data_IF_560701160262
#
_entry.id   IF_560701160262
#
_cell.length_a   1.000
_cell.length_b   1.000
_cell.length_c   1.000
_cell.angle_alpha   90.00
_cell.angle_beta   90.00
_cell.angle_gamma   90.00
#
_symmetry.space_group_name_H-M   'P 1'
#
loop_
_entity.id
_entity.type
_entity.pdbx_description
1 polymer ?
#
# COMPACT_ATOMS: atom_id res chain seq x y z
N UNK A 1 2.93 -14.20 -4.19
CA UNK A 1 3.68 -15.07 -4.01
C UNK A 1 2.16 -15.97 -4.45
N UNK A 2 2.45 -16.84 -5.04
CA UNK A 2 1.86 -18.25 -5.73
C UNK A 2 2.58 -19.51 -5.10
N UNK A 3 1.46 -20.33 -4.56
CA UNK A 3 2.24 -21.99 -4.18
C UNK A 3 1.09 -22.85 -3.92
N UNK A 4 1.72 -23.90 -4.29
CA UNK A 4 0.71 -24.93 -4.14
C UNK A 4 0.54 -26.13 -2.60
N UNK A 5 1.89 -25.82 -1.89
CA UNK A 5 1.56 -26.01 -0.73
C UNK A 5 0.83 -25.21 0.84
N UNK A 6 0.23 -26.04 0.91
CA UNK A 6 -1.35 -25.66 1.93
C UNK A 6 -0.80 -25.43 3.19
N UNK A 7 0.06 -25.72 3.63
CA UNK A 7 0.91 -25.65 5.24
C UNK A 7 1.79 -24.37 4.86
N UNK A 8 2.35 -24.22 3.43
CA UNK A 8 3.01 -22.69 3.70
C UNK A 8 1.96 -21.82 3.87
N UNK A 9 0.59 -21.55 2.81
CA UNK A 9 0.09 -21.05 2.30
C UNK A 9 -0.86 -20.45 3.80
N UNK A 10 -1.48 -21.58 4.59
CA UNK A 10 -1.77 -21.47 5.82
C UNK A 10 -1.18 -20.15 6.86
N UNK A 11 0.54 -20.72 7.02
CA UNK A 11 1.36 -19.63 7.44
C UNK A 11 1.56 -18.58 7.59
N UNK A 12 1.40 -18.48 6.28
CA UNK A 12 1.12 -16.84 5.03
C UNK A 12 0.20 -16.02 5.48
N UNK A 13 -0.96 -16.81 5.56
CA UNK A 13 -2.60 -16.12 5.22
C UNK A 13 -3.37 -16.43 6.50
N UNK A 14 -2.82 -16.98 7.73
CA UNK A 14 -3.18 -17.41 8.79
C UNK A 14 -3.85 -15.40 9.37
N UNK A 15 -4.93 -15.31 10.12
CA UNK A 15 -5.57 -14.11 10.58
C UNK A 15 -4.86 -13.72 12.07
N UNK A 16 -4.11 -12.70 11.77
CA UNK A 16 -3.19 -12.31 13.28
C UNK A 16 -1.95 -12.61 12.67
N UNK A 17 -1.38 -12.84 11.51
CA UNK A 17 0.02 -13.25 11.28
C UNK A 17 0.39 -11.89 10.48
N UNK A 18 0.43 -11.01 10.72
CA UNK A 18 0.57 -9.67 9.66
C UNK A 18 2.43 -9.66 9.21
N UNK A 19 2.08 -9.74 7.71
CA UNK A 19 3.65 -10.00 7.46
C UNK A 19 3.54 -8.51 6.72
N UNK A 20 5.12 -7.50 7.16
CA UNK A 20 5.40 -6.57 6.30
C UNK A 20 5.45 -6.30 4.88
N UNK A 21 4.59 -5.45 4.50
CA UNK A 21 4.47 -5.26 2.83
C UNK A 21 4.71 -3.81 2.62
N UNK A 22 6.23 -3.50 1.31
CA UNK A 22 6.33 -2.65 1.14
C UNK A 22 5.49 -2.24 -0.07
N UNK A 23 4.72 -1.00 -0.21
CA UNK A 23 3.83 -0.70 -1.47
C UNK A 23 4.35 0.69 -1.78
N UNK A 24 4.45 0.86 -3.13
CA UNK A 24 4.71 2.36 -4.09
C UNK A 24 3.45 2.37 -4.51
N UNK A 25 3.04 3.87 -4.01
CA UNK A 25 1.52 4.30 -4.85
C UNK A 25 2.13 5.71 -4.86
N UNK A 26 1.16 6.22 -6.41
CA UNK A 26 1.20 7.03 -7.10
C UNK A 26 0.00 7.77 -6.42
N UNK A 27 0.23 9.56 -6.21
CA UNK A 27 -0.65 9.83 -6.11
C UNK A 27 -1.01 11.24 -6.82
N UNK A 28 -2.68 11.57 -6.92
CA UNK A 28 -2.61 12.95 -8.33
C UNK A 28 -2.26 14.47 -7.06
N UNK A 29 -1.28 15.09 -7.75
CA UNK A 29 -0.83 16.35 -7.28
C UNK A 29 0.46 15.89 -5.96
N UNK A 30 0.91 16.88 -5.18
CA UNK A 30 1.76 16.90 -4.02
C UNK A 30 1.07 16.54 -2.76
N UNK A 31 1.49 15.36 -2.26
CA UNK A 31 0.40 15.24 -0.79
C UNK A 31 0.86 16.01 0.93
N UNK A 32 0.06 17.08 0.81
CA UNK A 32 0.53 18.38 2.03
C UNK A 32 1.20 17.47 2.97
N UNK A 33 1.50 17.68 4.08
CA UNK A 33 2.13 17.88 5.29
C UNK A 33 1.54 17.18 6.13
N UNK A 34 -0.11 17.19 6.22
CA UNK A 34 -1.13 16.93 6.90
C UNK A 34 -1.16 15.94 6.48
N UNK A 35 -1.78 15.60 5.04
CA UNK A 35 -2.14 14.19 4.91
C UNK A 35 -1.08 13.19 4.97
N UNK A 36 0.37 13.80 4.87
CA UNK A 36 1.53 12.74 5.28
C UNK A 36 1.06 12.14 7.04
N UNK A 37 0.83 13.25 7.72
CA UNK A 37 0.86 13.24 9.48
C UNK A 37 -0.22 12.06 9.14
N UNK A 38 -1.55 12.55 8.79
CA UNK A 38 -2.71 11.69 9.05
C UNK A 38 -2.39 10.30 8.72
N UNK A 39 -1.52 9.96 7.73
CA UNK A 39 -1.35 8.47 7.69
C UNK A 39 -0.21 7.81 8.59
N UNK A 40 0.63 8.71 9.20
CA UNK A 40 1.60 8.26 9.66
C UNK A 40 0.98 7.97 11.39
N UNK A 41 -0.32 8.58 11.77
CA UNK A 41 -0.86 8.63 13.17
C UNK A 41 -1.42 7.21 12.49
N UNK A 42 -1.88 6.65 11.53
CA UNK A 42 -3.00 6.38 11.20
C UNK A 42 -4.54 6.90 10.78
N UNK A 43 -5.11 6.36 10.29
CA UNK A 43 -6.69 6.39 9.43
C UNK A 43 -7.83 5.44 9.74
N UNK A 44 -8.55 6.27 10.37
CA UNK A 44 -9.48 5.06 10.19
C UNK A 44 -10.32 4.60 9.04
N UNK A 45 -10.29 3.54 8.71
CA UNK A 45 -10.91 3.29 7.67
C UNK A 45 -12.56 2.79 7.91
N UNK A 46 -13.71 2.20 7.07
CA UNK A 46 -14.74 0.99 7.16
C UNK A 46 -14.73 0.10 8.09
N UNK A 47 -13.23 -0.33 8.02
CA UNK A 47 -13.05 -1.25 8.74
C UNK A 47 -12.27 -1.61 9.94
N UNK A 48 -11.91 -0.48 9.86
CA UNK A 48 -11.54 0.22 11.79
C UNK A 48 -9.93 0.75 11.34
N UNK A 49 -9.54 1.51 12.31
CA UNK A 49 -8.00 2.16 12.78
C UNK A 49 -7.23 1.16 11.51
N UNK A 50 -6.28 1.81 11.32
CA UNK A 50 -4.90 1.08 10.57
C UNK A 50 -3.52 1.25 11.37
N UNK A 51 -3.05 0.65 11.50
CA UNK A 51 -1.59 0.58 12.16
C UNK A 51 -0.67 1.82 11.73
N UNK A 52 0.10 2.52 12.75
CA UNK A 52 0.80 3.26 12.01
C UNK A 52 1.74 2.91 11.12
N UNK A 53 1.77 3.46 9.42
CA UNK A 53 2.86 2.43 9.00
C UNK A 53 4.15 3.43 8.91
N UNK A 54 4.96 2.77 8.34
CA UNK A 54 6.39 3.74 7.81
C UNK A 54 5.69 4.02 6.50
N UNK A 55 6.65 5.31 6.26
CA UNK A 55 5.78 6.38 5.18
C UNK A 55 6.88 7.21 4.30
N UNK A 56 8.12 6.91 3.15
CA UNK A 56 8.77 7.79 2.68
C UNK A 56 8.34 8.34 1.33
N UNK A 57 7.83 9.40 0.96
CA UNK A 57 7.69 10.33 -0.10
C UNK A 57 8.99 10.01 -1.08
N UNK A 58 8.98 10.00 -2.64
CA UNK A 58 9.61 9.62 -3.41
C UNK A 58 9.41 10.77 -4.33
N UNK A 59 10.57 11.43 -5.03
CA UNK A 59 9.75 12.15 -6.23
C UNK A 59 9.95 11.65 -7.21
N UNK A 60 8.77 11.11 -8.19
CA UNK A 60 9.11 10.84 -9.64
C UNK A 60 9.73 11.80 -10.47
N UNK A 61 10.64 11.45 -11.25
CA UNK A 61 10.51 12.26 -12.55
C UNK A 61 9.59 12.27 -13.72
N UNK A 62 8.72 11.15 -13.57
CA UNK A 62 8.27 10.28 -14.60
C UNK A 62 7.34 10.96 -15.56
N UNK A 63 7.49 12.02 -16.31
CA UNK A 63 6.31 12.98 -17.44
C UNK A 63 6.79 11.85 -18.36
N UNK A 64 7.52 10.90 -18.55
CA UNK A 64 7.27 10.32 -20.06
C UNK A 64 7.20 8.66 -19.47
N UNK A 65 5.87 8.32 -19.73
CA UNK A 65 5.86 6.48 -20.13
C UNK A 65 4.17 6.73 -19.65
N UNK A 66 3.39 5.56 -19.49
CA UNK A 66 1.78 5.78 -20.16
C UNK A 66 1.55 5.73 -18.52
N UNK A 67 0.70 6.89 -18.07
CA UNK A 67 0.32 6.79 -16.74
C UNK A 67 0.00 5.50 -16.62
N UNK A 68 0.20 5.08 -14.86
CA UNK A 68 -0.38 4.17 -14.82
C UNK A 68 -2.10 4.18 -14.44
N UNK A 69 -2.45 3.20 -15.58
CA UNK A 69 -3.99 3.53 -15.31
C UNK A 69 -4.47 3.97 -13.97
N UNK A 70 -5.30 5.07 -14.21
CA UNK A 70 -6.77 5.58 -13.22
C UNK A 70 -7.40 4.89 -12.92
N UNK A 71 -7.08 3.85 -11.59
CA UNK A 71 -7.94 2.67 -10.97
C UNK A 71 -8.96 3.59 -10.01
N UNK A 72 -10.24 3.67 -10.63
CA UNK A 72 -11.04 3.95 -9.47
C UNK A 72 -11.29 3.15 -8.33
N UNK A 73 -11.58 3.96 -6.84
CA UNK A 73 -11.74 3.43 -5.84
C UNK A 73 -10.41 2.60 -5.06
N UNK A 74 -9.12 3.60 -4.99
CA UNK A 74 -7.94 3.19 -4.10
C UNK A 74 -7.48 2.16 -3.76
N UNK A 75 -7.69 0.78 -4.64
CA UNK A 75 -6.86 -0.53 -4.43
C UNK A 75 -5.12 -0.01 -4.76
N UNK A 76 -4.54 -0.24 -3.65
CA UNK A 76 -3.17 -0.50 -4.16
C UNK A 76 -3.11 -1.46 -4.54
N UNK A 77 -2.30 -2.03 -5.59
CA UNK A 77 -1.79 -3.30 -6.22
C UNK A 77 0.05 -3.20 -5.73
N UNK A 78 0.42 -4.23 -5.05
CA UNK A 78 1.69 -4.47 -4.74
C UNK A 78 2.63 -4.77 -5.77
N UNK A 79 3.29 -4.94 -6.20
CA UNK A 79 4.39 -5.08 -7.43
C UNK A 79 4.78 -6.67 -7.21
N UNK A 80 3.71 -7.16 -8.25
CA UNK A 80 3.95 -8.49 -9.00
C UNK A 80 5.35 -8.67 -9.09
N UNK A 81 5.67 -9.54 -7.81
CA UNK A 81 7.31 -10.18 -7.92
C UNK A 81 7.00 -11.60 -8.85
#
# INVERSE_FOLDING_TARGET
>A
MLTNDGALQARLTQPGQTHGKIYYVQVEGIPDNAALQALRTGVTLNDGPTCPPVLRLSRSLTGCGPAPRRFANGRIFPPVG
#
